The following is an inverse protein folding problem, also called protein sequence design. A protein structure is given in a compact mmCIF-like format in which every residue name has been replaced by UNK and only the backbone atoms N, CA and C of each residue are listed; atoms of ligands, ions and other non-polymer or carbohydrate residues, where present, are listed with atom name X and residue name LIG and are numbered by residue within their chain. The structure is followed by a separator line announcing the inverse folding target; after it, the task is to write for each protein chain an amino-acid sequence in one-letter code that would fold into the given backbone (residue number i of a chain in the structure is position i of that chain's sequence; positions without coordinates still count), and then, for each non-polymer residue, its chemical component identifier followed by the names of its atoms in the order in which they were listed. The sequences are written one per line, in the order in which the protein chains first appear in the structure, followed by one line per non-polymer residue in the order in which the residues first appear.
data_IF_397299085123
#
_entry.id   IF_397299085123
#
_cell.length_a   1.000
_cell.length_b   1.000
_cell.length_c   1.000
_cell.angle_alpha   90.00
_cell.angle_beta   90.00
_cell.angle_gamma   90.00
#
_symmetry.space_group_name_H-M   'P 1'
#
loop_
_entity.id
_entity.type
_entity.pdbx_description
1 polymer ?
#
# COMPACT_ATOMS: atom_id res chain seq x y z
N UNK A 1 0.06 -12.69 -7.61
CA UNK A 1 -0.75 -11.23 -6.69
C UNK A 1 -2.11 -11.50 -7.09
N UNK A 2 -2.40 -11.01 -5.81
CA UNK A 2 -4.08 -11.05 -6.04
C UNK A 2 -4.31 -10.02 -7.02
N UNK A 3 -5.48 -9.96 -7.86
CA UNK A 3 -6.58 -9.02 -8.32
C UNK A 3 -7.32 -7.94 -7.29
N UNK A 4 -7.77 -7.36 -7.17
CA UNK A 4 -9.10 -7.13 -6.67
C UNK A 4 -10.38 -7.88 -6.25
N UNK A 5 -10.56 -8.19 -7.57
CA UNK A 5 -11.52 -9.69 -6.80
C UNK A 5 -11.34 -10.70 -6.02
N UNK A 6 -10.11 -10.98 -6.49
CA UNK A 6 -9.90 -11.97 -5.77
C UNK A 6 -9.31 -11.94 -4.47
N UNK A 7 -8.90 -10.62 -3.57
CA UNK A 7 -8.77 -10.09 -2.62
C UNK A 7 -9.58 -10.07 -1.71
N UNK A 8 -11.38 -9.12 -2.51
CA UNK A 8 -12.57 -8.74 -1.95
C UNK A 8 -12.94 -9.97 -1.30
N UNK A 9 -12.52 -11.10 -1.19
CA UNK A 9 -12.96 -13.01 -0.98
C UNK A 9 -11.98 -13.39 -0.06
N UNK A 10 -10.71 -12.87 0.30
CA UNK A 10 -9.59 -13.45 1.28
C UNK A 10 -10.03 -12.52 2.34
N UNK A 11 -11.06 -12.31 3.64
CA UNK A 11 -11.29 -12.16 4.66
C UNK A 11 -10.21 -11.75 5.61
N UNK A 12 -9.17 -13.06 5.56
CA UNK A 12 -8.18 -12.85 7.09
C UNK A 12 -7.14 -11.60 6.12
N UNK A 13 -7.00 -11.46 4.64
CA UNK A 13 -6.12 -10.73 4.41
C UNK A 13 -6.47 -9.19 4.40
N UNK A 14 -7.61 -9.29 4.45
CA UNK A 14 -8.58 -7.71 4.65
C UNK A 14 -8.40 -7.47 6.00
N UNK A 15 -8.80 -8.27 7.30
CA UNK A 15 -8.48 -7.91 8.84
C UNK A 15 -7.39 -7.59 9.11
N UNK A 16 -6.78 -8.07 8.02
CA UNK A 16 -4.84 -8.01 8.22
C UNK A 16 -4.48 -6.35 8.00
N UNK A 17 -5.69 -5.91 7.46
CA UNK A 17 -4.72 -3.92 6.50
C UNK A 17 -4.79 -3.48 7.57
N UNK A 18 -3.86 -2.28 8.15
CA UNK A 18 -3.25 -1.31 8.64
C UNK A 18 -4.10 -0.18 7.99
N UNK A 19 -5.29 0.63 8.11
CA UNK A 19 -5.67 1.86 7.53
C UNK A 19 -5.65 2.88 7.53
N UNK A 20 -5.21 2.78 9.19
CA UNK A 20 -4.80 4.23 9.82
C UNK A 20 -3.09 4.51 9.94
N UNK A 21 -2.18 4.15 8.97
CA UNK A 21 -1.17 4.55 8.82
C UNK A 21 -0.72 5.28 8.55
N UNK A 22 -0.01 6.64 8.83
CA UNK A 22 0.13 7.32 8.46
C UNK A 22 0.56 7.87 7.26
N UNK A 23 0.38 8.75 6.01
CA UNK A 23 1.15 8.82 4.92
C UNK A 23 2.39 8.95 4.77
N UNK A 24 3.49 9.15 5.54
CA UNK A 24 4.71 9.08 5.78
C UNK A 24 5.34 8.02 5.96
N UNK A 25 4.79 7.22 6.89
CA UNK A 25 5.45 5.69 6.88
C UNK A 25 4.64 4.83 5.83
N UNK A 26 3.36 4.86 5.67
CA UNK A 26 3.38 3.76 4.72
C UNK A 26 4.37 4.43 2.84
N UNK A 27 4.36 5.94 2.74
CA UNK A 27 5.48 5.79 1.54
C UNK A 27 7.00 5.48 2.02
N UNK A 28 7.29 6.02 2.74
CA UNK A 28 8.69 5.45 2.93
C UNK A 28 8.84 3.83 3.25
N UNK A 29 8.28 3.51 3.94
CA UNK A 29 8.71 1.88 3.79
C UNK A 29 8.45 1.65 2.43
N UNK A 30 7.77 2.05 1.56
CA UNK A 30 7.61 1.47 0.39
C UNK A 30 8.86 1.38 -0.51
N UNK A 31 9.48 2.79 -0.34
CA UNK A 31 10.27 3.64 -1.47
C UNK A 31 11.65 2.70 -0.85
N UNK A 32 11.86 2.71 0.24
CA UNK A 32 12.80 2.37 1.66
C UNK A 32 12.93 0.71 0.85
N UNK A 33 12.00 -0.49 0.27
CA UNK A 33 12.16 -1.45 -0.04
C UNK A 33 12.99 -2.06 -1.40
N UNK A 34 14.04 -2.62 -0.92
CA UNK A 34 14.94 -2.57 -1.92
C UNK A 34 16.27 -2.00 -1.75
N UNK A 35 16.14 -1.08 -0.89
CA UNK A 35 17.43 -0.36 -0.90
C UNK A 35 17.74 -0.38 0.54
N UNK A 36 19.31 -1.24 0.62
CA UNK A 36 19.75 -1.38 2.00
C UNK A 36 19.78 -0.72 2.94
N UNK A 37 20.10 0.44 2.71
CA UNK A 37 20.59 1.76 3.31
C UNK A 37 19.39 2.14 4.58
N UNK A 38 17.94 1.88 3.93
CA UNK A 38 16.71 2.41 4.47
C UNK A 38 16.73 1.92 5.99
N UNK A 39 17.43 0.71 6.38
CA UNK A 39 17.44 0.50 7.98
C UNK A 39 17.89 1.19 9.04
N UNK A 40 18.04 2.36 8.61
CA UNK A 40 18.79 3.30 9.62
C UNK A 40 18.25 3.40 10.82
N UNK A 41 16.94 3.10 10.81
CA UNK A 41 16.28 3.34 12.52
C UNK A 41 15.57 4.56 12.19
N UNK A 42 15.20 5.20 11.26
CA UNK A 42 14.47 6.10 11.40
C UNK A 42 12.51 5.93 11.67
N UNK A 43 12.51 4.78 11.07
CA UNK A 43 11.20 4.33 10.73
C UNK A 43 10.64 3.29 12.11
N UNK A 44 9.52 3.90 12.40
CA UNK A 44 8.83 2.34 13.77
C UNK A 44 8.52 1.50 12.38
N UNK A 45 9.83 0.78 12.42
CA UNK A 45 9.62 -0.45 12.03
C UNK A 45 9.59 -1.62 12.87
N UNK A 46 8.55 -2.32 12.91
CA UNK A 46 8.09 -3.51 13.65
C UNK A 46 9.11 -4.64 13.99
N UNK A 47 9.04 -5.35 14.87
CA UNK A 47 10.07 -6.73 15.15
C UNK A 47 10.12 -7.60 14.03
N UNK A 48 10.56 -8.18 13.85
CA UNK A 48 11.23 -9.13 12.15
C UNK A 48 9.87 -10.06 12.40
N UNK A 49 9.21 -10.22 13.68
CA UNK A 49 7.66 -11.01 13.45
C UNK A 49 6.28 -10.31 12.99
N UNK A 50 6.23 -9.09 13.48
CA UNK A 50 5.66 -7.97 12.99
C UNK A 50 5.61 -7.47 11.78
N UNK A 51 4.33 -8.00 10.91
CA UNK A 51 4.13 -7.44 9.88
C UNK A 51 3.21 -6.29 9.91
N UNK A 52 3.69 -5.42 8.92
CA UNK A 52 2.25 -4.45 8.75
C UNK A 52 2.11 -4.50 7.32
N UNK A 53 0.60 -4.53 6.99
CA UNK A 53 0.31 -4.79 5.83
C UNK A 53 -0.94 -3.33 5.56
N UNK A 54 -0.51 -2.92 4.27
CA UNK A 54 -0.98 -1.58 4.04
C UNK A 54 -1.04 -1.42 2.22
N UNK A 55 -1.62 -0.38 1.66
CA UNK A 55 -1.55 0.08 0.58
C UNK A 55 -0.98 1.02 0.51
N UNK A 56 -0.52 1.47 -0.84
CA UNK A 56 0.18 2.17 -1.71
C UNK A 56 -0.35 2.13 -3.05
N UNK A 57 -0.27 3.71 -3.62
CA UNK A 57 -0.15 4.00 -4.62
C UNK A 57 0.86 4.44 -5.91
N UNK A 58 0.78 3.26 -6.56
CA UNK A 58 2.55 3.89 -7.52
C UNK A 58 2.17 5.08 -8.59
N UNK A 59 2.29 5.97 -8.99
CA UNK A 59 2.01 6.95 -9.92
C UNK A 59 3.08 7.20 -11.05
N UNK A 60 4.36 6.36 -11.19
CA UNK A 60 5.47 6.14 -12.07
C UNK A 60 5.03 6.25 -13.21
N UNK A 61 4.11 5.48 -13.47
CA UNK A 61 3.96 4.92 -15.44
C UNK A 61 2.27 4.67 -14.97
N UNK A 62 1.84 5.23 -16.35
CA UNK A 62 0.38 4.38 -16.66
C UNK A 62 0.61 3.48 -17.08
N UNK A 63 -0.49 2.89 -16.97
CA UNK A 63 -1.28 2.54 -15.86
C UNK A 63 -0.73 2.91 -14.31
N UNK A 64 -1.92 3.62 -13.95
CA UNK A 64 -1.14 3.69 -11.85
C UNK A 64 -1.99 2.25 -11.34
N UNK A 65 -0.90 1.78 -10.18
CA UNK A 65 -1.51 0.85 -9.79
C UNK A 65 -1.36 1.09 -8.23
N UNK A 66 -2.78 0.11 -7.50
CA UNK A 66 -2.57 0.48 -6.17
C UNK A 66 -2.04 -1.17 -5.34
N UNK A 67 -0.94 -1.34 -4.81
CA UNK A 67 -0.41 -2.03 -4.10
C UNK A 67 -0.89 -2.41 -2.77
N UNK A 68 -1.10 -3.87 -2.59
CA UNK A 68 -1.09 -3.86 -0.71
C UNK A 68 0.02 -4.67 -0.44
N UNK A 69 1.08 -4.03 0.21
CA UNK A 69 2.37 -4.51 0.74
C UNK A 69 2.13 -5.30 2.08
N UNK A 70 2.82 -6.09 2.42
CA UNK A 70 3.06 -6.75 3.71
C UNK A 70 4.28 -6.93 4.09
N UNK A 71 5.33 -5.98 5.24
CA UNK A 71 6.44 -5.79 5.03
C UNK A 71 6.38 -5.71 7.07
N UNK A 72 7.95 -6.39 7.12
CA UNK A 72 8.17 -5.96 8.56
C UNK A 72 9.97 -5.55 8.36
N UNK A 73 10.61 -5.52 9.49
CA UNK A 73 12.07 -5.34 9.30
C UNK A 73 13.20 -5.89 8.18
N UNK A 74 12.53 -7.33 7.76
CA UNK A 74 13.68 -7.88 7.15
C UNK A 74 12.79 -8.05 5.80
N UNK A 75 11.33 -8.13 5.80
CA UNK A 75 11.03 -8.66 4.33
C UNK A 75 9.85 -7.58 3.97
N UNK A 76 9.92 -7.83 2.59
CA UNK A 76 8.64 -7.23 1.85
C UNK A 76 7.84 -7.80 0.65
N UNK A 77 6.72 -8.09 0.87
CA UNK A 77 5.78 -8.89 -0.18
C UNK A 77 4.85 -7.89 -1.05
N UNK A 78 4.92 -7.82 -2.06
CA UNK A 78 3.63 -7.53 -3.19
C UNK A 78 2.73 -8.49 -3.02
N UNK A 79 1.27 -8.56 -1.97
CA UNK A 79 -0.05 -9.26 -2.28
C UNK A 79 -0.88 -8.94 -3.10
N UNK A 80 -0.82 -8.35 -3.66
CA UNK A 80 -2.24 -7.29 -4.61
C UNK A 80 -1.76 -6.05 -5.14
N UNK A 81 -2.34 -6.59 -6.48
CA UNK A 81 -1.91 -5.26 -7.23
C UNK A 81 -3.32 -5.03 -8.37
N UNK A 82 -3.81 -3.90 -8.39
CA UNK A 82 -4.70 -3.50 -9.52
C UNK A 82 -4.71 -2.06 -9.71
N UNK A 83 -5.20 -1.96 -11.07
CA UNK A 83 -5.34 -0.79 -11.61
C UNK A 83 -5.93 0.69 -10.94
N UNK A 84 -5.77 2.00 -10.28
CA UNK A 84 -6.18 2.70 -9.75
C UNK A 84 -7.75 3.53 -10.59
N UNK A 85 -8.77 3.35 -10.51
CA UNK A 85 -9.70 3.91 -10.88
C UNK A 85 -9.33 5.24 -11.80
N UNK A 86 -9.33 5.47 -12.97
CA UNK A 86 -9.35 6.69 -13.51
C UNK A 86 -9.46 7.95 -13.27
N UNK A 87 -11.25 8.22 -12.36
CA UNK A 87 -11.22 9.03 -11.91
C UNK A 87 -10.50 9.46 -10.92
N UNK A 88 -9.47 8.69 -10.05
CA UNK A 88 -8.78 9.28 -8.95
C UNK A 88 -7.37 9.75 -9.73
N UNK A 89 -6.74 9.73 -10.64
CA UNK A 89 -5.84 10.00 -11.25
C UNK A 89 -5.52 11.65 -10.85
N UNK A 90 -6.43 12.29 -11.22
CA UNK A 90 -6.17 14.06 -10.96
C UNK A 90 -5.84 14.04 -10.16
N UNK A 91 -6.27 13.14 -8.90
CA UNK A 91 -6.18 13.91 -7.22
C UNK A 91 -4.77 12.84 -6.92
N UNK A 92 -4.56 12.11 -6.94
CA UNK A 92 -3.67 11.24 -6.52
C UNK A 92 -1.99 11.29 -7.49
N UNK A 93 -2.14 11.03 -8.43
CA UNK A 93 -1.06 10.97 -9.58
C UNK A 93 -0.84 12.98 -10.01
N UNK A 94 -1.07 13.01 -9.48
CA UNK A 94 -0.22 14.51 -10.28
C UNK A 94 1.02 14.89 -10.30
N UNK A 95 2.17 14.12 -10.09
CA UNK A 95 3.18 14.35 -10.07
C UNK A 95 3.47 12.81 -9.98
N UNK A 96 4.63 12.01 -10.68
CA UNK A 96 4.99 10.88 -10.48
C UNK A 96 5.79 10.76 -9.30
N UNK A 97 5.08 9.17 -8.81
CA UNK A 97 5.97 9.54 -7.33
C UNK A 97 5.15 7.85 -6.75
N UNK A 98 5.17 7.68 -5.93
CA UNK A 98 4.57 6.55 -4.78
C UNK A 98 3.94 7.28 -3.54
N UNK A 99 2.29 7.30 -3.03
CA UNK A 99 1.62 7.58 -2.44
C UNK A 99 1.17 6.98 -1.20
N UNK A 100 0.79 7.83 -0.16
CA UNK A 100 -0.33 6.76 0.83
C UNK A 100 -1.76 6.93 0.01
N UNK A 101 -2.82 6.08 0.33
CA UNK A 101 -4.10 6.36 0.18
C UNK A 101 -4.52 7.83 0.34
N UNK A 102 -4.99 8.43 -0.52
CA UNK A 102 -5.80 9.38 -0.12
C UNK A 102 -7.17 9.13 0.24
N UNK A 103 -7.84 9.72 0.86
CA UNK A 103 -8.86 9.55 1.80
C UNK A 103 -10.16 9.30 0.95
N UNK A 104 -10.52 9.57 -0.48
CA UNK A 104 -11.57 9.26 -1.12
C UNK A 104 -10.75 7.94 -1.81
N UNK A 105 -9.81 7.54 -2.09
CA UNK A 105 -9.42 6.19 -2.70
C UNK A 105 -9.56 5.30 -1.72
N UNK A 106 -9.45 5.53 0.01
CA UNK A 106 -9.49 4.64 0.92
C UNK A 106 -10.98 4.30 1.02
N UNK A 107 -11.82 4.97 0.90
CA UNK A 107 -13.37 5.37 1.13
C UNK A 107 -14.07 4.15 0.41
N UNK A 108 -13.13 4.86 -0.77
CA UNK A 108 -13.50 3.33 -2.29
C UNK A 108 -13.23 2.07 -1.96
N UNK A 109 -11.73 1.79 -1.52
CA UNK A 109 -11.46 0.81 -1.52
C UNK A 109 -11.91 0.05 -0.09
N UNK A 110 -12.11 0.78 0.87
CA UNK A 110 -13.32 0.10 2.26
C UNK A 110 -14.84 -0.44 1.97
N UNK A 111 -15.09 0.23 1.00
CA UNK A 111 -16.76 -0.11 0.38
C UNK A 111 -16.44 -1.40 -0.44
N UNK A 112 -15.37 -1.46 -1.36
CA UNK A 112 -15.11 -2.74 -2.16
C UNK A 112 -15.07 -4.02 -1.14
N UNK A 113 -14.08 -3.63 -0.92
CA UNK A 113 -13.90 -4.78 0.31
C UNK A 113 -14.53 -5.27 1.50
N UNK A 114 -15.27 -4.02 1.25
CA UNK A 114 -17.31 -4.24 2.90
C UNK A 114 -16.44 -4.21 4.39
N UNK A 115 -15.75 -3.39 4.55
CA UNK A 115 -14.99 -2.86 5.77
C UNK A 115 -15.55 -1.77 6.08
#
# INVERSE_FOLDING_TARGET
MLTLEELKKNTDLINEIEWNMTPEEAVKQYLEWGNTDWGSGKYVIRSKSDYTTYFVVNCWRKPYFIYLIRRNSQEAQELAKFELPSRFEKDVCELKGVYALEEEVKAWLKQELGV
#
